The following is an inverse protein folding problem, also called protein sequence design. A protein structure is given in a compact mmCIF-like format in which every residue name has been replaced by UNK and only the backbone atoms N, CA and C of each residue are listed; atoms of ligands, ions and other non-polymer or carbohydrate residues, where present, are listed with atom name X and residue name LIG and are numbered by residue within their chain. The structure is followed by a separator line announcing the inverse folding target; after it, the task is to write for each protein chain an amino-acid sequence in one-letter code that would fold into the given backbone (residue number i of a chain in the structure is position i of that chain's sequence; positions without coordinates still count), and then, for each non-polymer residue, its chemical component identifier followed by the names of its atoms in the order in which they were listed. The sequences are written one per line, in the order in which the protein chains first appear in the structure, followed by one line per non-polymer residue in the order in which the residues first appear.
data_IF_002913901141
#
_entry.id   IF_002913901141
#
_cell.length_a   1.000
_cell.length_b   1.000
_cell.length_c   1.000
_cell.angle_alpha   90.00
_cell.angle_beta   90.00
_cell.angle_gamma   90.00
#
_symmetry.space_group_name_H-M   'P 1'
#
loop_
_entity.id
_entity.type
_entity.pdbx_description
1 polymer ?
#
# COMPACT_ATOMS: atom_id res chain seq x y z
N UNK A 1 11.91 -22.63 45.22
CA UNK A 1 12.81 -23.27 46.36
C UNK A 1 12.43 -23.24 47.42
N UNK A 2 11.54 -24.23 47.83
CA UNK A 2 11.24 -24.22 49.31
C UNK A 2 11.55 -25.32 50.13
N UNK A 3 12.82 -25.11 51.02
CA UNK A 3 13.40 -26.04 51.21
C UNK A 3 12.44 -27.24 51.78
N UNK A 4 12.77 -28.26 51.68
CA UNK A 4 12.32 -29.65 52.43
C UNK A 4 13.11 -29.46 54.04
N UNK A 5 12.45 -28.96 54.83
CA UNK A 5 12.69 -29.72 56.21
C UNK A 5 12.68 -30.98 56.51
N UNK A 6 14.31 -31.63 56.41
CA UNK A 6 14.43 -32.68 56.77
C UNK A 6 15.03 -32.96 57.77
N UNK A 7 14.12 -34.30 58.68
CA UNK A 7 13.78 -34.82 59.99
C UNK A 7 15.35 -34.72 60.60
N UNK A 8 16.02 -34.04 61.34
CA UNK A 8 17.28 -34.25 62.08
C UNK A 8 16.27 -35.09 63.08
N UNK A 9 17.66 -36.47 63.28
CA UNK A 9 17.17 -37.26 64.50
C UNK A 9 17.54 -36.57 65.37
N UNK A 10 16.86 -36.60 66.54
CA UNK A 10 16.47 -36.45 67.77
C UNK A 10 16.91 -37.20 68.83
N UNK A 11 18.30 -38.04 68.48
CA UNK A 11 18.65 -38.99 69.27
C UNK A 11 19.86 -38.62 70.30
N UNK A 12 19.95 -36.96 70.44
CA UNK A 12 21.29 -36.45 70.90
C UNK A 12 20.54 -35.71 72.76
N UNK A 13 19.22 -35.78 72.86
CA UNK A 13 19.23 -35.06 74.53
C UNK A 13 18.15 -35.66 75.58
N UNK A 14 18.82 -37.01 75.48
CA UNK A 14 18.15 -37.48 76.49
C UNK A 14 19.38 -38.76 77.23
N UNK A 15 19.94 -37.80 77.54
CA UNK A 15 21.02 -38.74 78.70
C UNK A 15 21.22 -37.62 79.87
N UNK A 16 20.15 -37.73 80.96
CA UNK A 16 20.91 -37.29 82.18
C UNK A 16 19.84 -38.22 83.03
N UNK A 17 19.67 -38.69 83.72
CA UNK A 17 19.12 -39.33 85.29
C UNK A 17 17.77 -38.40 85.31
N UNK A 18 16.88 -40.12 85.61
CA UNK A 18 16.38 -39.86 87.21
C UNK A 18 14.45 -39.19 87.23
N UNK A 19 13.66 -39.96 86.21
CA UNK A 19 12.17 -39.64 86.71
C UNK A 19 11.24 -40.33 86.15
N UNK A 20 10.80 -41.99 86.61
CA UNK A 20 9.95 -42.71 85.84
C UNK A 20 8.81 -42.51 84.94
N UNK A 21 8.16 -41.74 85.36
CA UNK A 21 7.09 -40.68 85.63
C UNK A 21 7.06 -39.83 83.37
N UNK A 22 8.20 -38.73 82.86
CA UNK A 22 8.59 -38.60 82.10
C UNK A 22 8.68 -38.90 80.72
N UNK A 23 8.92 -39.71 80.75
CA UNK A 23 9.60 -40.71 78.96
C UNK A 23 8.38 -40.70 78.00
N UNK A 24 7.03 -40.99 78.90
CA UNK A 24 6.05 -41.54 77.94
C UNK A 24 4.92 -40.59 77.68
N UNK A 25 5.50 -39.14 78.28
CA UNK A 25 4.89 -37.90 78.01
C UNK A 25 5.62 -37.86 77.02
N UNK A 26 7.05 -37.57 76.58
CA UNK A 26 7.93 -37.42 75.95
C UNK A 26 8.14 -38.05 74.50
N UNK A 27 7.76 -39.27 74.59
CA UNK A 27 7.41 -40.22 73.48
C UNK A 27 6.39 -39.41 73.07
N UNK A 28 5.08 -39.83 73.77
CA UNK A 28 3.68 -38.91 72.94
C UNK A 28 3.87 -37.58 72.05
N UNK A 29 4.62 -36.61 72.99
CA UNK A 29 4.97 -35.06 71.72
C UNK A 29 5.74 -35.18 71.34
N UNK A 30 6.92 -36.31 71.37
CA UNK A 30 7.57 -36.82 70.00
C UNK A 30 6.73 -37.34 68.81
N UNK A 31 5.91 -38.19 69.23
CA UNK A 31 5.25 -38.31 68.17
C UNK A 31 4.02 -37.58 67.95
N UNK A 32 3.49 -36.74 67.77
CA UNK A 32 2.31 -35.70 68.16
C UNK A 32 3.31 -34.40 67.34
N UNK A 33 4.29 -34.19 67.43
CA UNK A 33 5.22 -33.26 66.65
C UNK A 33 5.35 -33.90 65.22
N UNK A 34 5.94 -35.53 65.33
CA UNK A 34 6.31 -35.82 63.84
C UNK A 34 5.07 -36.54 63.03
N UNK A 35 3.98 -36.13 63.53
CA UNK A 35 2.75 -36.81 63.12
C UNK A 35 2.25 -35.10 62.56
N UNK A 36 2.90 -34.14 62.79
CA UNK A 36 2.04 -32.70 62.47
C UNK A 36 3.21 -32.05 61.50
N UNK A 37 4.51 -32.57 61.65
CA UNK A 37 5.54 -32.23 60.44
C UNK A 37 5.08 -33.08 59.38
N UNK A 38 4.57 -34.39 59.46
CA UNK A 38 4.16 -35.06 58.56
C UNK A 38 3.13 -34.31 57.46
N UNK A 39 1.92 -33.67 58.28
CA UNK A 39 0.86 -32.84 57.93
C UNK A 39 1.33 -31.77 57.29
N UNK A 40 1.92 -31.08 57.71
CA UNK A 40 3.05 -29.90 57.30
C UNK A 40 3.33 -30.29 55.90
N UNK A 41 4.35 -30.75 55.87
CA UNK A 41 4.76 -31.74 54.63
C UNK A 41 4.10 -31.98 53.18
N UNK A 42 3.16 -32.42 53.18
CA UNK A 42 1.83 -32.54 52.56
C UNK A 42 0.97 -31.68 52.30
N UNK A 43 0.73 -30.45 53.28
CA UNK A 43 0.19 -29.50 52.62
C UNK A 43 1.31 -28.54 51.81
N UNK A 44 2.52 -28.43 52.25
CA UNK A 44 3.98 -27.68 51.00
C UNK A 44 3.57 -28.38 49.76
N UNK A 45 3.85 -29.80 49.81
CA UNK A 45 3.86 -30.15 48.78
C UNK A 45 2.51 -30.00 47.70
N UNK A 46 1.49 -30.03 48.43
CA UNK A 46 0.08 -29.42 47.63
C UNK A 46 -0.03 -27.84 47.08
N UNK A 47 0.38 -27.07 47.89
CA UNK A 47 0.70 -25.87 47.89
C UNK A 47 2.39 -25.36 46.49
N UNK A 48 3.01 -26.16 46.31
CA UNK A 48 4.65 -26.34 45.48
C UNK A 48 3.32 -26.22 44.28
N UNK A 49 2.61 -27.67 43.93
CA UNK A 49 1.66 -28.04 43.11
C UNK A 49 0.62 -27.11 42.52
N UNK A 50 0.47 -26.51 43.39
CA UNK A 50 -0.50 -25.50 42.91
C UNK A 50 0.19 -23.82 42.35
N UNK A 51 1.32 -23.64 43.29
CA UNK A 51 2.30 -22.55 42.63
C UNK A 51 2.74 -22.74 41.07
N UNK A 52 3.05 -24.18 40.80
CA UNK A 52 3.45 -24.56 39.62
C UNK A 52 2.59 -24.76 38.50
N UNK A 53 1.24 -24.72 39.32
CA UNK A 53 0.31 -24.70 37.73
C UNK A 53 -0.58 -22.68 37.50
N UNK A 54 0.18 -22.47 38.45
CA UNK A 54 -0.12 -20.53 38.50
C UNK A 54 1.23 -19.92 37.80
N UNK A 55 1.69 -21.11 37.90
CA UNK A 55 3.10 -20.48 36.67
C UNK A 55 2.69 -20.80 35.60
N UNK A 56 2.80 -22.16 34.80
CA UNK A 56 2.00 -22.73 33.98
C UNK A 56 0.33 -21.52 32.72
N UNK A 57 -0.21 -20.74 33.67
CA UNK A 57 -1.70 -20.39 33.43
C UNK A 57 -0.66 -18.73 33.12
N UNK A 58 0.76 -18.01 33.40
CA UNK A 58 0.59 -16.63 33.17
C UNK A 58 1.52 -16.45 31.51
N UNK A 59 1.89 -17.72 31.11
CA UNK A 59 1.96 -17.25 29.34
C UNK A 59 1.08 -17.92 28.51
N UNK A 60 0.24 -18.27 29.44
CA UNK A 60 -1.17 -18.45 28.75
C UNK A 60 -1.98 -17.02 28.66
N UNK A 61 -1.97 -16.54 29.72
CA UNK A 61 -2.49 -15.07 29.74
C UNK A 61 -2.16 -13.66 28.83
N UNK A 62 -0.75 -13.82 28.90
CA UNK A 62 -0.07 -13.16 28.22
C UNK A 62 -0.33 -13.78 26.74
N UNK A 63 -0.42 -14.34 26.48
CA UNK A 63 -1.08 -15.39 24.32
C UNK A 63 -2.14 -14.79 24.58
N UNK A 64 -2.98 -14.85 25.16
CA UNK A 64 -4.55 -14.60 25.28
C UNK A 64 -4.50 -12.65 25.27
N UNK A 65 -3.93 -12.14 26.17
CA UNK A 65 -3.94 -10.26 26.07
C UNK A 65 -3.28 -10.03 24.64
N UNK A 66 -2.24 -11.03 24.39
CA UNK A 66 -1.74 -10.25 22.62
C UNK A 66 -3.08 -11.08 21.66
N UNK A 67 -3.50 -11.45 21.97
CA UNK A 67 -4.69 -11.55 20.82
C UNK A 67 -5.82 -10.89 21.26
N UNK A 68 -6.37 -10.54 22.05
CA UNK A 68 -7.36 -9.28 22.53
C UNK A 68 -6.67 -8.26 22.07
N UNK A 69 -5.65 -8.11 22.30
CA UNK A 69 -4.81 -6.50 21.92
C UNK A 69 -5.11 -6.20 19.95
N UNK A 70 -4.96 -7.54 19.62
CA UNK A 70 -4.81 -7.53 18.06
C UNK A 70 -6.33 -7.69 17.43
N UNK A 71 -7.09 -8.23 18.28
CA UNK A 71 -8.94 -7.92 17.55
C UNK A 71 -8.94 -6.79 18.04
N UNK A 72 -8.68 -6.10 19.44
CA UNK A 72 -9.11 -5.00 19.21
C UNK A 72 -8.65 -3.48 18.38
N UNK A 73 -7.54 -3.99 17.81
CA UNK A 73 -6.87 -3.19 16.88
C UNK A 73 -7.80 -2.85 15.63
N UNK A 74 -8.18 -4.93 15.32
CA UNK A 74 -8.87 -5.16 13.87
C UNK A 74 -10.03 -4.35 14.37
N UNK A 75 -10.89 -4.15 15.37
CA UNK A 75 -12.16 -3.61 15.39
C UNK A 75 -12.03 -2.15 15.34
N UNK A 76 -10.84 -1.50 16.19
CA UNK A 76 -11.00 -0.10 15.87
C UNK A 76 -10.57 0.05 14.46
N UNK A 77 -9.91 -0.93 13.85
CA UNK A 77 -9.82 -0.40 12.14
C UNK A 77 -10.82 -1.02 11.12
N UNK A 78 -11.37 -1.80 11.83
CA UNK A 78 -13.11 -1.48 10.99
C UNK A 78 -13.62 -1.20 11.28
N UNK A 79 -14.34 -0.16 12.24
CA UNK A 79 -14.83 0.79 12.65
C UNK A 79 -14.59 2.35 11.69
N UNK A 80 -12.82 2.16 11.54
CA UNK A 80 -12.68 3.29 11.18
C UNK A 80 -13.04 3.25 9.56
N UNK A 81 -12.59 2.21 8.88
CA UNK A 81 -13.07 1.56 7.59
C UNK A 81 -14.38 1.84 7.34
N UNK A 82 -15.46 1.80 8.12
CA UNK A 82 -16.91 1.62 8.42
C UNK A 82 -17.24 3.44 8.63
N UNK A 83 -16.86 4.26 9.31
CA UNK A 83 -16.97 5.37 9.75
C UNK A 83 -16.53 6.33 7.95
N UNK A 84 -15.38 6.06 7.58
CA UNK A 84 -14.92 6.40 6.51
C UNK A 84 -16.00 6.02 4.63
N UNK A 85 -16.88 5.00 4.82
CA UNK A 85 -17.74 4.06 3.96
C UNK A 85 -18.49 4.04 3.82
N UNK A 86 -19.32 5.03 5.50
CA UNK A 86 -21.14 5.03 5.46
C UNK A 86 -21.35 6.32 4.64
N UNK A 87 -20.84 7.18 4.87
CA UNK A 87 -20.63 8.16 3.09
C UNK A 87 -20.68 7.45 1.94
N UNK A 88 -21.85 7.13 1.37
CA UNK A 88 -21.80 5.71 0.08
C UNK A 88 -21.28 7.42 -0.91
N UNK A 89 -21.19 7.55 -1.97
CA UNK A 89 -20.99 8.68 -2.61
C UNK A 89 -21.92 9.94 -2.84
N UNK A 90 -21.30 10.39 -2.91
CA UNK A 90 -21.70 12.08 -2.52
C UNK A 90 -21.57 12.28 -4.15
N UNK A 91 -22.85 11.92 -4.48
CA UNK A 91 -23.18 12.81 -6.19
C UNK A 91 -22.83 14.23 -6.28
N UNK A 92 -22.82 15.17 -7.37
CA UNK A 92 -22.96 16.43 -7.37
C UNK A 92 -24.98 17.16 -7.17
N UNK A 93 -24.67 18.30 -6.67
CA UNK A 93 -26.03 18.40 -6.66
C UNK A 93 -26.93 19.29 -8.02
N UNK A 94 -27.36 18.22 -8.60
CA UNK A 94 -28.26 18.63 -10.02
C UNK A 94 -28.88 19.36 -9.94
N UNK A 95 -29.69 19.99 -8.92
CA UNK A 95 -30.76 20.55 -8.92
C UNK A 95 -30.12 22.76 -9.24
N UNK A 96 -28.83 22.49 -8.55
CA UNK A 96 -28.16 23.56 -8.34
C UNK A 96 -27.63 23.78 -10.03
N UNK A 97 -26.95 22.43 -10.18
CA UNK A 97 -26.23 22.67 -11.61
C UNK A 97 -27.49 23.05 -12.53
N UNK A 98 -28.32 22.29 -12.57
CA UNK A 98 -29.38 23.26 -13.63
C UNK A 98 -29.94 24.07 -13.68
N UNK A 99 -29.73 25.01 -12.44
CA UNK A 99 -29.91 26.35 -12.54
C UNK A 99 -28.94 27.28 -12.57
N UNK A 100 -27.64 26.84 -12.73
CA UNK A 100 -26.54 27.79 -13.06
C UNK A 100 -26.87 28.11 -14.91
N UNK A 101 -27.27 29.62 -15.17
CA UNK A 101 -27.57 30.18 -16.27
C UNK A 101 -26.34 30.49 -17.07
N UNK A 102 -26.77 29.65 -18.85
CA UNK A 102 -25.97 29.90 -19.68
C UNK A 102 -24.80 31.21 -19.60
N UNK A 103 -23.82 31.28 -20.30
CA UNK A 103 -22.90 32.74 -20.57
C UNK A 103 -23.60 32.83 -21.24
N UNK A 104 -23.54 34.78 -21.43
CA UNK A 104 -23.70 35.24 -22.99
C UNK A 104 -22.94 34.73 -23.64
N UNK A 105 -23.35 35.69 -25.28
CA UNK A 105 -22.48 35.31 -26.39
C UNK A 105 -21.06 35.23 -26.19
N UNK A 106 -20.87 36.89 -25.65
CA UNK A 106 -19.62 37.77 -25.32
C UNK A 106 -19.48 37.77 -23.63
N UNK A 107 -19.01 36.99 -22.77
CA UNK A 107 -18.96 37.46 -21.46
C UNK A 107 -17.93 38.06 -20.98
N UNK A 108 -18.15 38.73 -20.05
CA UNK A 108 -17.16 39.83 -19.49
C UNK A 108 -15.90 38.81 -18.81
N UNK A 109 -14.71 39.00 -18.07
CA UNK A 109 -14.02 38.24 -17.49
C UNK A 109 -15.21 37.59 -15.74
N UNK A 110 -15.44 38.40 -15.04
CA UNK A 110 -16.08 38.64 -14.48
C UNK A 110 -17.37 37.89 -14.24
N UNK A 111 -18.15 37.64 -15.49
CA UNK A 111 -19.51 36.85 -15.58
C UNK A 111 -18.48 35.54 -15.67
N UNK A 112 -17.30 34.82 -16.27
CA UNK A 112 -16.70 33.68 -16.51
C UNK A 112 -16.06 33.63 -15.01
N UNK A 113 -15.66 34.31 -14.41
CA UNK A 113 -15.22 33.77 -12.63
C UNK A 113 -16.79 33.12 -11.84
N UNK A 114 -17.70 34.27 -11.84
CA UNK A 114 -18.61 33.96 -10.87
C UNK A 114 -19.28 32.55 -11.70
N UNK A 115 -19.56 32.24 -13.07
CA UNK A 115 -19.74 30.83 -13.27
C UNK A 115 -18.96 29.86 -13.23
N UNK A 116 -17.92 30.09 -13.08
CA UNK A 116 -16.95 29.12 -12.44
C UNK A 116 -16.76 28.53 -11.01
N UNK A 117 -17.42 30.11 -10.44
CA UNK A 117 -17.82 29.61 -8.97
C UNK A 117 -19.14 28.90 -8.50
N UNK A 118 -20.05 28.95 -9.40
CA UNK A 118 -21.28 28.42 -9.29
C UNK A 118 -20.95 27.09 -9.24
N UNK A 119 -20.35 26.31 -10.81
CA UNK A 119 -20.04 25.23 -11.02
C UNK A 119 -19.35 24.65 -9.35
N UNK A 120 -18.78 24.94 -8.93
CA UNK A 120 -17.50 24.58 -7.87
C UNK A 120 -18.53 24.81 -7.02
N UNK A 121 -19.23 25.84 -6.63
CA UNK A 121 -20.14 25.99 -5.02
C UNK A 121 -21.27 24.23 -5.35
N UNK A 122 -21.73 23.94 -6.40
CA UNK A 122 -22.87 23.36 -6.91
C UNK A 122 -22.14 21.73 -6.79
N UNK A 123 -20.85 21.46 -6.39
CA UNK A 123 -20.02 20.54 -7.10
C UNK A 123 -19.55 20.04 -5.31
N UNK A 124 -19.22 21.17 -4.44
CA UNK A 124 -18.93 20.61 -2.67
C UNK A 124 -19.54 19.91 -2.66
N UNK A 125 -18.07 18.95 -1.74
CA UNK A 125 -18.65 17.00 -1.32
C UNK A 125 -18.52 16.62 -2.28
N UNK A 126 -18.88 16.56 -3.52
CA UNK A 126 -18.82 15.23 -4.23
C UNK A 126 -17.78 14.62 -4.18
N UNK A 127 -17.91 13.44 -4.40
CA UNK A 127 -16.69 12.36 -3.76
C UNK A 127 -17.58 11.06 -4.95
N UNK A 128 -18.27 10.80 -5.82
CA UNK A 128 -18.05 9.99 -6.95
C UNK A 128 -18.34 11.22 -8.37
N UNK A 129 -17.49 10.67 -9.06
CA UNK A 129 -17.20 11.00 -10.39
C UNK A 129 -17.40 10.75 -12.08
N UNK A 130 -18.16 11.26 -12.90
CA UNK A 130 -18.54 10.25 -13.92
C UNK A 130 -18.03 11.55 -15.29
N UNK A 131 -17.59 10.65 -16.24
CA UNK A 131 -17.90 11.57 -17.95
C UNK A 131 -18.59 11.73 -18.65
N UNK A 132 -20.03 11.65 -17.67
CA UNK A 132 -21.20 12.20 -17.99
C UNK A 132 -22.20 13.34 -16.97
N UNK A 133 -20.84 13.87 -16.23
CA UNK A 133 -21.70 14.45 -15.09
C UNK A 133 -21.67 16.21 -15.86
N UNK A 134 -23.01 17.27 -15.26
CA UNK A 134 -23.32 18.30 -15.83
C UNK A 134 -22.29 19.17 -16.02
N UNK A 135 -21.29 18.82 -14.76
CA UNK A 135 -19.92 20.31 -14.79
C UNK A 135 -19.06 20.65 -16.38
N UNK A 136 -18.86 19.10 -16.85
CA UNK A 136 -18.34 18.76 -17.89
C UNK A 136 -19.52 19.75 -18.85
N UNK A 137 -20.33 19.63 -19.56
CA UNK A 137 -20.99 20.56 -20.16
C UNK A 137 -21.08 21.89 -19.83
N UNK A 138 -20.93 21.90 -18.27
CA UNK A 138 -21.09 23.61 -18.11
C UNK A 138 -19.71 24.41 -18.30
N UNK A 139 -18.72 23.60 -17.82
CA UNK A 139 -17.58 24.11 -18.12
C UNK A 139 -17.00 24.11 -20.03
N UNK A 140 -17.73 23.39 -20.99
CA UNK A 140 -17.65 23.64 -22.21
C UNK A 140 -18.04 25.09 -22.70
N UNK A 141 -19.19 25.51 -22.06
CA UNK A 141 -19.76 26.59 -22.33
C UNK A 141 -18.97 27.94 -22.36
N UNK A 142 -17.77 27.94 -21.41
CA UNK A 142 -16.73 29.32 -21.33
C UNK A 142 -16.28 29.34 -22.87
N UNK A 143 -15.81 28.34 -23.78
CA UNK A 143 -15.34 28.58 -25.02
C UNK A 143 -13.46 28.89 -24.34
N UNK A 144 -13.21 28.96 -26.08
CA UNK A 144 -11.45 29.10 -25.54
C UNK A 144 -11.59 30.05 -25.47
N UNK A 145 -9.56 30.60 -25.24
CA UNK A 145 -9.08 32.05 -25.27
C UNK A 145 -9.39 32.94 -23.55
N UNK A 146 -10.05 31.90 -22.58
CA UNK A 146 -9.96 32.29 -21.01
C UNK A 146 -8.84 31.56 -20.55
N UNK A 147 -7.84 30.97 -20.53
CA UNK A 147 -7.33 30.53 -20.11
C UNK A 147 -6.67 30.36 -19.07
N UNK A 148 -6.06 32.41 -19.06
CA UNK A 148 -5.53 33.54 -17.65
C UNK A 148 -6.84 33.17 -16.25
N UNK A 149 -8.06 33.05 -16.73
CA UNK A 149 -9.25 33.24 -16.36
C UNK A 149 -9.49 31.82 -15.06
N UNK A 150 -8.88 30.63 -16.06
CA UNK A 150 -8.59 29.27 -15.46
C UNK A 150 -7.82 28.11 -14.55
N UNK A 151 -7.01 29.63 -14.71
CA UNK A 151 -5.37 29.22 -14.07
C UNK A 151 -5.51 28.86 -12.38
N UNK A 152 -6.20 29.30 -11.70
CA UNK A 152 -6.18 29.37 -10.46
C UNK A 152 -7.05 28.00 -10.20
N UNK A 153 -8.34 27.65 -10.50
CA UNK A 153 -8.51 26.56 -10.27
C UNK A 153 -7.96 25.45 -11.25
N UNK A 154 -7.51 25.16 -11.75
CA UNK A 154 -6.66 23.89 -12.27
C UNK A 154 -6.15 22.90 -11.62
N UNK A 155 -5.60 22.70 -10.03
CA UNK A 155 -4.86 22.65 -9.13
C UNK A 155 -6.11 21.72 -8.32
N UNK A 156 -7.13 22.23 -8.07
CA UNK A 156 -8.60 21.94 -7.73
C UNK A 156 -9.69 21.16 -7.93
N UNK A 157 -9.82 21.39 -9.67
CA UNK A 157 -10.87 20.95 -10.26
C UNK A 157 -11.08 19.79 -11.25
N UNK A 158 -11.23 18.40 -11.21
CA UNK A 158 -10.35 17.95 -11.91
C UNK A 158 -11.61 17.42 -13.71
N UNK A 159 -13.12 18.02 -13.50
CA UNK A 159 -13.46 18.72 -14.64
C UNK A 159 -12.70 19.56 -15.22
N UNK A 160 -12.58 20.82 -15.01
CA UNK A 160 -11.73 21.65 -15.64
C UNK A 160 -10.62 21.08 -16.47
N UNK A 161 -9.74 20.39 -15.18
CA UNK A 161 -8.73 19.50 -16.03
C UNK A 161 -8.96 18.74 -17.18
N UNK A 162 -10.11 18.05 -17.25
CA UNK A 162 -10.86 17.29 -18.56
C UNK A 162 -10.59 18.24 -19.65
N UNK A 163 -11.47 19.28 -19.32
CA UNK A 163 -12.04 20.04 -20.16
C UNK A 163 -11.48 20.93 -21.19
N UNK A 164 -9.82 21.54 -20.26
CA UNK A 164 -8.65 22.39 -20.69
C UNK A 164 -8.32 22.01 -22.01
N UNK A 165 -7.96 20.94 -22.81
CA UNK A 165 -7.99 20.71 -24.57
C UNK A 165 -9.29 21.82 -25.13
N UNK A 166 -10.17 21.45 -24.28
CA UNK A 166 -11.38 22.22 -25.66
C UNK A 166 -11.18 24.09 -25.38
N UNK A 167 -10.52 24.23 -23.84
CA UNK A 167 -10.99 25.66 -23.37
C UNK A 167 -9.50 26.22 -23.81
N UNK A 168 -8.36 26.11 -24.51
CA UNK A 168 -7.35 26.32 -24.59
C UNK A 168 -7.54 26.63 -26.23
N UNK A 169 -7.01 28.26 -25.81
CA UNK A 169 -7.47 28.58 -27.53
C UNK A 169 -5.89 29.16 -28.30
N UNK A 170 -5.64 29.21 -29.88
CA UNK A 170 -4.57 29.73 -30.22
C UNK A 170 -3.59 30.85 -29.33
N UNK A 171 -4.85 31.87 -29.38
CA UNK A 171 -4.42 32.79 -28.64
C UNK A 171 -3.60 32.77 -27.30
N UNK A 172 -3.71 31.04 -26.53
CA UNK A 172 -3.38 31.02 -25.22
C UNK A 172 -2.08 30.16 -25.07
N UNK A 173 -1.40 30.10 -26.71
CA UNK A 173 -0.18 29.69 -26.43
C UNK A 173 1.08 29.67 -25.97
N UNK A 174 1.06 31.03 -25.86
CA UNK A 174 2.66 31.71 -24.74
C UNK A 174 2.07 31.63 -23.14
N UNK A 175 0.77 31.82 -23.32
CA UNK A 175 0.23 31.93 -21.87
C UNK A 175 0.45 29.98 -21.49
N UNK A 176 0.72 29.17 -21.92
CA UNK A 176 0.52 27.98 -21.67
C UNK A 176 2.05 27.41 -21.59
N UNK A 177 2.82 27.77 -22.82
CA UNK A 177 4.45 27.85 -22.77
C UNK A 177 5.07 27.75 -21.28
N UNK A 178 4.53 29.17 -20.60
CA UNK A 178 4.67 30.37 -19.78
C UNK A 178 4.42 29.35 -18.12
N UNK A 179 3.64 28.92 -18.37
CA UNK A 179 2.49 28.07 -17.34
C UNK A 179 2.57 26.52 -16.78
N UNK A 180 3.63 25.98 -18.11
CA UNK A 180 3.75 24.42 -17.91
C UNK A 180 4.06 24.21 -17.02
N UNK A 181 5.46 24.69 -16.25
CA UNK A 181 5.89 24.72 -14.77
C UNK A 181 4.97 24.67 -14.11
N UNK A 182 4.03 24.96 -13.86
CA UNK A 182 3.02 25.50 -12.30
C UNK A 182 1.51 24.43 -12.70
N UNK A 183 1.65 23.98 -14.19
CA UNK A 183 0.37 23.36 -14.30
C UNK A 183 0.56 22.43 -15.65
N UNK A 184 1.96 21.23 -15.06
CA UNK A 184 1.58 20.71 -15.92
C UNK A 184 0.45 19.96 -16.51
N UNK A 185 -0.73 19.82 -16.18
CA UNK A 185 -1.80 18.93 -16.91
C UNK A 185 -2.25 19.54 -18.18
N UNK A 186 -1.54 21.36 -18.32
CA UNK A 186 -1.52 21.32 -19.72
C UNK A 186 -1.07 21.01 -20.79
N UNK A 187 -0.02 19.97 -20.67
CA UNK A 187 0.64 18.97 -21.91
C UNK A 187 -0.48 18.35 -22.68
N UNK A 188 -1.68 18.41 -21.58
CA UNK A 188 -2.99 17.54 -23.02
C UNK A 188 -3.26 18.75 -24.12
N UNK A 189 -3.67 19.68 -23.88
CA UNK A 189 -3.37 21.05 -24.56
C UNK A 189 -2.93 21.28 -25.58
N UNK A 190 -1.24 21.19 -25.00
CA UNK A 190 -0.30 21.24 -25.93
C UNK A 190 -0.14 20.06 -26.98
N UNK A 191 -0.30 18.76 -26.84
CA UNK A 191 -0.28 17.30 -27.65
C UNK A 191 -1.64 17.65 -28.71
N UNK A 192 -2.41 18.18 -28.14
CA UNK A 192 -3.95 18.05 -29.02
C UNK A 192 -3.69 19.26 -30.17
N UNK A 193 -3.26 20.41 -30.18
CA UNK A 193 -3.26 21.60 -30.51
C UNK A 193 -1.53 21.42 -31.55
N UNK A 194 -0.83 20.08 -31.63
CA UNK A 194 0.32 20.17 -32.24
C UNK A 194 1.49 21.08 -31.71
N UNK A 195 1.25 21.73 -30.20
CA UNK A 195 2.82 22.46 -30.14
C UNK A 195 4.00 22.00 -29.53
N UNK A 196 4.08 20.63 -29.69
CA UNK A 196 5.54 19.77 -28.91
C UNK A 196 6.40 20.30 -29.22
N UNK A 197 6.55 20.66 -30.32
CA UNK A 197 7.97 20.51 -31.31
C UNK A 197 8.56 21.92 -30.60
N UNK A 198 7.59 22.74 -30.68
CA UNK A 198 7.63 24.18 -30.72
C UNK A 198 7.65 24.71 -29.10
N UNK A 199 7.67 23.83 -27.80
CA UNK A 199 7.61 23.78 -26.45
C UNK A 199 8.41 22.41 -25.94
N UNK A 200 9.37 22.06 -26.71
CA UNK A 200 10.25 20.81 -26.40
C UNK A 200 10.85 20.91 -25.16
N UNK A 201 11.88 22.13 -25.10
CA UNK A 201 12.49 22.68 -24.23
C UNK A 201 11.47 22.25 -22.28
N UNK A 202 10.64 23.60 -22.81
CA UNK A 202 9.87 23.35 -21.52
C UNK A 202 9.09 21.70 -21.17
N UNK A 203 8.75 20.94 -21.76
CA UNK A 203 8.24 19.72 -22.03
C UNK A 203 9.14 18.82 -21.29
N UNK A 204 10.65 18.60 -22.08
CA UNK A 204 12.02 18.54 -20.99
C UNK A 204 11.87 18.46 -19.73
N UNK A 205 11.81 20.08 -19.76
CA UNK A 205 11.94 20.80 -18.07
C UNK A 205 11.19 19.97 -16.88
N UNK A 206 9.86 19.58 -17.37
CA UNK A 206 8.58 18.97 -16.18
C UNK A 206 9.37 17.44 -16.26
N UNK A 207 10.07 16.54 -16.65
CA UNK A 207 10.37 15.13 -16.58
C UNK A 207 11.35 15.21 -15.48
N UNK A 208 12.35 16.72 -15.37
CA UNK A 208 13.27 16.66 -14.68
C UNK A 208 12.32 17.00 -12.96
N UNK A 209 11.57 17.51 -12.89
CA UNK A 209 11.37 18.29 -11.44
C UNK A 209 10.52 16.96 -10.80
N UNK A 210 10.49 17.44 -9.18
CA UNK A 210 10.32 16.37 -8.62
C UNK A 210 9.03 16.29 -8.35
N UNK A 211 7.69 17.24 -8.18
CA UNK A 211 6.72 17.58 -7.88
C UNK A 211 5.90 17.24 -9.10
N UNK A 212 6.24 16.69 -10.11
CA UNK A 212 5.62 17.00 -11.42
C UNK A 212 5.09 15.40 -11.43
N UNK A 213 4.24 15.00 -11.37
CA UNK A 213 3.26 13.49 -11.62
C UNK A 213 3.59 12.87 -13.24
N UNK A 214 4.49 11.49 -13.07
CA UNK A 214 4.41 11.45 -14.82
C UNK A 214 3.60 10.65 -15.53
N UNK A 215 2.24 10.54 -14.92
CA UNK A 215 0.96 10.19 -15.51
C UNK A 215 0.79 11.83 -16.64
N UNK A 216 0.77 12.50 -15.87
CA UNK A 216 0.05 14.00 -16.38
C UNK A 216 1.40 14.31 -17.32
N UNK A 217 2.57 13.54 -17.71
CA UNK A 217 3.57 14.43 -18.86
C UNK A 217 3.43 13.29 -19.97
N UNK A 218 3.13 11.89 -19.63
CA UNK A 218 3.37 10.95 -20.43
C UNK A 218 3.12 10.84 -21.98
N UNK A 219 2.12 11.21 -22.36
CA UNK A 219 1.52 11.57 -23.43
C UNK A 219 2.26 11.70 -24.49
N UNK A 220 3.29 12.83 -24.25
CA UNK A 220 3.93 13.47 -25.67
C UNK A 220 5.08 12.55 -25.33
N UNK A 221 5.81 11.49 -25.39
CA UNK A 221 7.15 10.97 -24.93
C UNK A 221 7.14 10.63 -26.95
N UNK A 222 6.80 9.74 -26.87
CA UNK A 222 6.43 9.17 -28.15
C UNK A 222 6.88 10.29 -29.59
N UNK A 223 6.44 11.61 -29.25
CA UNK A 223 6.62 12.92 -30.68
C UNK A 223 7.82 13.69 -30.35
N UNK A 224 7.67 13.86 -28.65
CA UNK A 224 9.12 14.40 -28.40
C UNK A 224 10.57 13.80 -28.46
N UNK A 225 10.47 12.30 -27.97
CA UNK A 225 11.79 11.90 -27.83
C UNK A 225 12.28 11.29 -29.80
N UNK A 226 13.25 12.43 -29.61
CA UNK A 226 14.28 12.14 -30.90
C UNK A 226 15.80 12.29 -31.03
N UNK A 227 16.48 12.12 -29.93
CA UNK A 227 18.03 12.41 -29.59
C UNK A 227 18.07 11.23 -28.32
N UNK A 228 19.37 10.74 -28.81
CA UNK A 228 19.69 10.08 -27.30
C UNK A 228 19.70 10.31 -25.82
N UNK A 229 19.93 11.66 -25.86
CA UNK A 229 19.51 12.84 -24.52
C UNK A 229 18.46 12.81 -23.99
N UNK A 230 17.64 12.77 -24.84
CA UNK A 230 16.34 13.02 -24.51
C UNK A 230 15.41 11.42 -24.44
N UNK A 231 15.93 10.67 -24.65
CA UNK A 231 16.08 9.10 -24.40
C UNK A 231 16.10 8.76 -23.13
N UNK A 232 17.48 9.60 -22.61
CA UNK A 232 18.20 9.61 -21.48
C UNK A 232 17.23 10.39 -19.98
N UNK A 233 16.53 11.07 -20.74
CA UNK A 233 15.84 11.92 -19.86
C UNK A 233 14.89 10.69 -19.31
N UNK A 234 14.01 10.19 -20.30
CA UNK A 234 12.58 9.73 -20.27
C UNK A 234 12.74 8.20 -19.21
N UNK A 235 13.99 7.71 -20.00
CA UNK A 235 14.33 6.13 -19.12
C UNK A 235 14.90 7.08 -17.60
N UNK A 236 15.48 7.83 -17.51
CA UNK A 236 15.93 7.99 -15.92
C UNK A 236 14.90 8.33 -15.33
N UNK A 237 13.56 8.56 -15.36
CA UNK A 237 12.83 8.98 -15.08
C UNK A 237 11.67 7.51 -14.85
N UNK A 238 11.84 6.92 -15.64
CA UNK A 238 11.17 5.14 -15.61
C UNK A 238 11.81 4.63 -14.80
N UNK A 239 13.28 4.63 -14.64
CA UNK A 239 14.08 3.71 -13.73
C UNK A 239 13.78 4.47 -12.24
N UNK A 240 13.66 6.01 -11.81
CA UNK A 240 14.27 6.26 -10.58
C UNK A 240 13.07 6.91 -9.97
N UNK A 241 11.94 7.67 -10.40
CA UNK A 241 10.66 8.04 -10.01
C UNK A 241 9.74 6.68 -9.72
N UNK A 242 9.37 6.53 -8.50
CA UNK A 242 7.74 5.83 -7.79
C UNK A 242 6.58 5.55 -8.88
N UNK A 243 6.39 6.61 -9.49
CA UNK A 243 5.35 6.66 -10.33
C UNK A 243 5.64 6.78 -12.13
N UNK A 244 7.13 6.38 -12.02
CA UNK A 244 7.97 7.05 -13.39
C UNK A 244 7.43 5.29 -14.07
N UNK A 245 6.80 3.73 -13.57
CA UNK A 245 5.87 2.94 -14.27
C UNK A 245 5.17 3.43 -15.39
N UNK A 246 4.51 4.26 -15.38
CA UNK A 246 3.44 4.70 -16.50
C UNK A 246 4.15 5.48 -17.43
N UNK A 247 5.42 5.44 -17.58
CA UNK A 247 6.25 5.40 -19.13
C UNK A 247 6.15 4.42 -19.97
N UNK A 248 5.82 2.84 -19.36
CA UNK A 248 6.36 1.83 -19.94
C UNK A 248 5.83 2.12 -21.46
N UNK A 249 4.58 2.45 -21.35
CA UNK A 249 4.24 1.60 -22.96
C UNK A 249 4.13 3.01 -23.90
N UNK A 250 4.65 4.24 -23.57
CA UNK A 250 4.97 4.94 -24.13
C UNK A 250 6.55 4.42 -24.40
N UNK A 251 7.29 3.99 -23.77
CA UNK A 251 9.01 3.85 -23.89
C UNK A 251 9.09 2.46 -24.99
N UNK A 252 7.50 1.43 -25.19
CA UNK A 252 7.40 0.41 -25.63
C UNK A 252 7.50 1.50 -27.31
N UNK A 253 7.21 1.90 -27.64
CA UNK A 253 6.96 3.10 -28.97
C UNK A 253 8.07 3.13 -29.81
N UNK A 254 8.71 3.28 -28.73
CA UNK A 254 10.29 4.07 -29.15
C UNK A 254 11.43 2.77 -29.73
N UNK A 255 11.87 2.71 -30.89
CA UNK A 255 12.52 1.81 -31.38
C UNK A 255 14.13 1.27 -30.90
N UNK A 256 14.46 2.63 -30.30
CA UNK A 256 15.67 2.21 -29.70
C UNK A 256 15.90 2.07 -28.46
N UNK A 257 14.72 1.77 -27.48
CA UNK A 257 14.71 1.12 -26.21
C UNK A 257 15.38 -0.32 -26.05
N UNK A 258 15.90 -0.29 -25.71
CA UNK A 258 16.32 -2.11 -25.13
C UNK A 258 14.86 -2.05 -23.56
N UNK A 259 14.22 -2.89 -24.15
CA UNK A 259 13.05 -2.65 -23.24
C UNK A 259 13.33 -3.84 -22.18
N UNK A 260 14.05 -5.16 -22.56
CA UNK A 260 14.48 -5.86 -21.41
C UNK A 260 15.74 -5.38 -20.49
N UNK A 261 16.38 -4.87 -20.97
CA UNK A 261 17.81 -3.92 -20.10
C UNK A 261 16.81 -2.84 -19.23
N UNK A 262 15.86 -2.41 -19.58
CA UNK A 262 15.34 -1.22 -19.19
C UNK A 262 14.62 -1.39 -17.76
N UNK A 263 13.63 -2.87 -17.93
CA UNK A 263 12.65 -3.55 -17.03
C UNK A 263 12.93 -3.63 -15.96
N UNK A 264 14.40 -4.34 -16.49
CA UNK A 264 15.23 -5.01 -15.37
C UNK A 264 15.99 -3.89 -13.97
N UNK A 265 16.66 -3.28 -14.80
CA UNK A 265 17.12 -1.85 -14.41
C UNK A 265 16.59 -1.13 -13.24
N UNK A 266 14.88 -0.97 -13.65
CA UNK A 266 13.92 -0.29 -12.92
C UNK A 266 14.03 -0.92 -11.80
N UNK A 267 13.54 -2.49 -12.28
CA UNK A 267 13.26 -3.35 -10.90
C UNK A 267 14.13 -3.37 -9.77
N UNK A 268 15.42 -3.54 -10.32
CA UNK A 268 16.35 -3.86 -9.53
C UNK A 268 16.69 -2.00 -8.52
N UNK A 269 16.64 -1.14 -9.34
CA UNK A 269 16.49 0.69 -8.57
C UNK A 269 15.44 0.00 -7.49
N UNK A 270 14.27 0.10 -7.88
CA UNK A 270 12.81 0.09 -7.25
C UNK A 270 12.81 -0.71 -5.88
N UNK A 271 13.40 -1.93 -5.89
CA UNK A 271 13.84 -2.70 -4.63
C UNK A 271 14.56 -1.63 -3.48
N UNK A 272 15.79 -1.11 -4.06
CA UNK A 272 16.39 -0.64 -3.33
C UNK A 272 16.23 0.89 -2.70
N UNK A 273 15.16 1.69 -3.78
CA UNK A 273 14.89 2.96 -3.48
C UNK A 273 13.65 3.10 -2.73
N UNK A 274 12.50 2.43 -3.04
CA UNK A 274 10.84 2.31 -2.96
C UNK A 274 10.65 1.04 -2.63
N UNK A 275 11.48 0.24 -1.45
CA UNK A 275 10.33 -1.37 -1.45
C UNK A 275 9.28 -1.09 -0.27
N UNK A 276 8.81 0.00 -0.07
CA UNK A 276 7.39 0.01 0.74
C UNK A 276 6.45 0.39 -0.63
N UNK A 277 6.61 0.97 -1.39
CA UNK A 277 6.10 1.44 -2.28
C UNK A 277 5.18 0.68 -3.35
N UNK A 278 4.15 -0.21 -2.60
CA UNK A 278 3.47 -1.28 -3.03
C UNK A 278 3.42 -1.46 -4.52
N UNK A 279 2.60 -0.34 -4.95
CA UNK A 279 2.08 0.17 -6.09
C UNK A 279 2.82 0.01 -7.65
N UNK A 280 4.08 0.74 -6.99
CA UNK A 280 5.28 0.87 -8.01
C UNK A 280 6.11 -0.64 -7.61
N UNK A 281 6.03 -1.29 -6.66
CA UNK A 281 6.85 -2.69 -6.91
C UNK A 281 6.24 -3.52 -7.51
N UNK A 282 4.82 -3.83 -7.22
CA UNK A 282 4.44 -4.87 -8.46
C UNK A 282 4.23 -4.70 -9.54
N UNK A 283 3.68 -2.96 -10.02
CA UNK A 283 3.95 -3.03 -11.43
C UNK A 283 5.59 -3.03 -12.28
N UNK A 284 6.47 -3.02 -11.23
CA UNK A 284 7.45 -3.13 -11.94
C UNK A 284 8.41 -4.29 -11.72
N UNK A 285 7.26 -5.48 -11.24
CA UNK A 285 7.81 -6.71 -11.15
C UNK A 285 7.00 -7.17 -12.24
N UNK A 286 5.74 -6.81 -12.44
CA UNK A 286 5.09 -7.45 -14.10
C UNK A 286 5.91 -6.93 -14.97
N UNK A 287 6.42 -5.88 -15.14
CA UNK A 287 7.05 -5.52 -16.03
C UNK A 287 8.60 -5.88 -16.42
N UNK A 288 8.76 -6.71 -14.90
CA UNK A 288 10.46 -7.37 -15.27
C UNK A 288 9.73 -8.70 -15.92
N UNK A 289 8.94 -9.00 -15.23
CA UNK A 289 8.38 -10.45 -15.89
C UNK A 289 8.76 -10.24 -17.14
N UNK A 290 7.32 -10.02 -17.79
CA UNK A 290 6.69 -9.47 -19.08
C UNK A 290 7.90 -9.13 -20.15
N UNK A 291 8.72 -8.38 -19.55
CA UNK A 291 9.80 -7.60 -20.54
C UNK A 291 11.21 -8.10 -20.45
N UNK A 292 11.30 -8.33 -19.58
CA UNK A 292 13.13 -8.47 -18.74
C UNK A 292 13.44 -9.90 -19.05
N UNK A 293 12.47 -10.64 -19.40
CA UNK A 293 12.68 -12.62 -19.76
C UNK A 293 13.12 -12.66 -18.08
N UNK A 294 13.23 -14.21 -18.27
CA UNK A 294 13.10 -15.00 -17.45
C UNK A 294 13.66 -14.31 -15.75
N UNK A 295 13.12 -13.85 -14.80
CA UNK A 295 13.14 -12.79 -13.74
C UNK A 295 12.10 -13.81 -12.50
N UNK A 296 12.68 -14.56 -12.26
CA UNK A 296 12.08 -15.84 -11.21
C UNK A 296 11.75 -14.83 -9.85
N UNK A 297 12.84 -13.84 -9.76
CA UNK A 297 12.98 -12.81 -7.98
C UNK A 297 11.91 -12.03 -8.32
N UNK A 298 11.33 -11.58 -9.62
CA UNK A 298 9.98 -10.98 -9.59
C UNK A 298 8.79 -11.66 -9.49
N UNK A 299 8.95 -13.11 -9.80
CA UNK A 299 7.80 -13.71 -9.88
C UNK A 299 7.49 -14.20 -8.39
N UNK A 300 8.88 -14.45 -7.35
CA UNK A 300 8.94 -15.01 -5.96
C UNK A 300 8.10 -13.59 -5.43
N UNK A 301 8.72 -11.97 -5.85
CA UNK A 301 8.40 -11.43 -5.16
C UNK A 301 6.92 -11.26 -5.03
N UNK A 302 6.36 -11.26 -6.28
CA UNK A 302 4.52 -11.43 -6.38
C UNK A 302 3.94 -12.23 -5.95
N UNK A 303 4.16 -13.53 -5.25
CA UNK A 303 4.30 -14.97 -4.87
C UNK A 303 4.00 -14.21 -3.56
N UNK A 304 5.06 -13.75 -2.92
CA UNK A 304 5.34 -13.38 -1.10
C UNK A 304 3.99 -12.41 -1.07
N UNK A 305 3.65 -10.87 -1.92
CA UNK A 305 2.97 -10.33 -2.08
C UNK A 305 1.27 -10.82 -1.93
N UNK A 306 1.34 -12.03 -2.34
CA UNK A 306 -0.34 -12.52 -2.29
C UNK A 306 -0.16 -13.76 -1.24
N UNK A 307 0.77 -13.55 -0.24
CA UNK A 307 1.12 -14.98 1.03
C UNK A 307 0.50 -13.97 1.97
N UNK A 308 0.90 -12.31 1.94
CA UNK A 308 0.89 -11.59 2.83
C UNK A 308 -0.10 -10.98 3.85
N UNK A 309 -0.56 -11.50 4.80
CA UNK A 309 -1.61 -11.44 6.13
C UNK A 309 -2.10 -10.03 6.16
N UNK A 310 -2.10 -9.00 5.45
CA UNK A 310 -2.07 -7.75 5.54
C UNK A 310 -3.44 -7.08 4.98
N UNK A 311 -4.29 -6.93 5.88
CA UNK A 311 -6.05 -7.37 5.82
C UNK A 311 -6.44 -5.83 4.62
N UNK A 312 -5.74 -4.81 5.12
CA UNK A 312 -6.21 -3.34 3.96
C UNK A 312 -6.36 -3.20 2.61
N UNK A 313 -5.33 -4.09 2.32
CA UNK A 313 -4.63 -4.26 0.30
C UNK A 313 -4.62 -5.58 0.08
N UNK A 314 -5.22 -6.96 0.22
CA UNK A 314 -5.46 -7.90 -0.10
C UNK A 314 -6.24 -7.86 -1.12
N UNK A 315 -7.46 -7.08 -1.42
CA UNK A 315 -8.44 -6.98 -2.57
C UNK A 315 -7.25 -6.12 -3.88
N UNK A 316 -6.69 -5.50 -3.18
CA UNK A 316 -5.92 -4.44 -4.60
C UNK A 316 -4.74 -5.62 -5.18
N UNK A 317 -4.34 -6.40 -4.07
CA UNK A 317 -3.42 -7.48 -4.63
C UNK A 317 -3.64 -8.33 -5.20
N UNK A 318 -4.96 -9.03 -4.69
CA UNK A 318 -5.49 -10.11 -5.71
C UNK A 318 -6.11 -9.65 -7.62
N UNK A 319 -6.74 -7.88 -7.06
CA UNK A 319 -7.08 -7.86 -8.49
C UNK A 319 -5.77 -7.64 -9.59
N UNK A 320 -4.61 -6.69 -9.28
CA UNK A 320 -3.18 -6.75 -9.44
C UNK A 320 -2.57 -8.17 -10.41
N UNK A 321 -2.26 -9.05 -9.01
CA UNK A 321 -1.70 -10.03 -9.12
C UNK A 321 -1.60 -11.54 -9.90
N UNK A 322 -3.22 -11.83 -9.48
CA UNK A 322 -3.78 -13.42 -9.45
C UNK A 322 -3.85 -13.01 -11.31
N UNK A 323 -4.44 -11.67 -11.89
CA UNK A 323 -5.07 -11.78 -13.72
C UNK A 323 -3.36 -11.80 -14.32
N UNK A 324 -2.74 -11.22 -13.85
CA UNK A 324 -1.41 -11.07 -14.25
C UNK A 324 -0.67 -12.66 -14.29
N UNK A 325 -0.36 -12.75 -13.06
CA UNK A 325 0.47 -14.42 -13.27
C UNK A 325 -0.36 -15.64 -13.75
N UNK A 326 -1.73 -15.67 -14.23
CA UNK A 326 -2.82 -16.82 -14.22
C UNK A 326 -1.57 -17.20 -16.09
N UNK A 327 -1.22 -16.47 -16.69
CA UNK A 327 -0.48 -16.98 -18.21
C UNK A 327 0.62 -17.02 -17.75
N UNK A 328 1.23 -16.64 -17.06
CA UNK A 328 3.11 -17.14 -16.85
C UNK A 328 2.99 -18.11 -15.75
N UNK A 329 2.35 -18.78 -14.93
CA UNK A 329 2.29 -19.97 -13.82
C UNK A 329 1.26 -20.55 -13.83
N UNK A 330 1.77 -21.85 -13.44
CA UNK A 330 0.46 -23.14 -12.90
C UNK A 330 0.18 -23.12 -11.89
N UNK A 331 0.83 -22.24 -10.72
CA UNK A 331 0.89 -22.27 -9.47
C UNK A 331 -0.81 -22.28 -8.75
N UNK A 332 -0.70 -22.60 -6.95
CA UNK A 332 -1.70 -22.41 -6.74
C UNK A 332 -2.57 -20.96 -6.00
N UNK A 333 -2.25 -19.63 -6.97
CA UNK A 333 -2.53 -18.60 -6.66
C UNK A 333 -3.93 -18.08 -5.98
N UNK A 334 -4.57 -19.04 -6.38
CA UNK A 334 -5.80 -18.48 -5.87
C UNK A 334 -6.05 -19.09 -5.18
N UNK A 335 -5.96 -19.97 -4.23
CA UNK A 335 -5.38 -20.30 -2.82
C UNK A 335 -4.53 -19.98 -1.64
N UNK A 336 -4.90 -18.93 -1.05
CA UNK A 336 -3.74 -18.24 -0.27
C UNK A 336 -2.93 -19.36 0.42
N UNK A 337 -4.07 -20.22 1.36
CA UNK A 337 -3.41 -21.11 2.07
C UNK A 337 -2.67 -22.18 1.65
N UNK A 338 -2.79 -22.70 0.25
CA UNK A 338 -2.23 -23.85 -0.91
C UNK A 338 -0.96 -23.37 -1.16
N UNK A 339 -1.17 -21.80 -1.18
CA UNK A 339 0.08 -20.72 -2.16
C UNK A 339 0.78 -21.39 -0.99
N UNK A 340 0.66 -20.51 -0.04
CA UNK A 340 2.25 -20.60 1.20
C UNK A 340 2.68 -22.27 1.38
N UNK A 341 2.10 -22.72 1.42
CA UNK A 341 2.16 -24.13 1.79
C UNK A 341 3.33 -24.80 0.35
N UNK A 342 2.53 -24.62 -0.68
CA UNK A 342 3.32 -25.24 -1.78
C UNK A 342 4.41 -23.76 -2.28
N UNK A 343 4.74 -22.89 -1.63
CA UNK A 343 5.51 -21.83 -1.86
C UNK A 343 7.00 -22.60 -0.66
N UNK A 344 6.64 -22.62 0.30
CA UNK A 344 7.33 -22.85 1.10
C UNK A 344 8.37 -24.25 0.83
N UNK A 345 7.56 -25.05 -0.03
CA UNK A 345 8.52 -26.42 -0.51
C UNK A 345 8.98 -26.15 -1.79
N UNK A 346 8.85 -25.21 -2.79
CA UNK A 346 9.43 -25.38 -4.04
C UNK A 346 10.11 -23.82 -4.49
N UNK A 347 10.05 -22.94 -3.36
CA UNK A 347 10.74 -22.10 -4.11
C UNK A 347 12.20 -21.80 -4.72
N UNK A 348 12.82 -22.32 -4.18
CA UNK A 348 14.24 -22.97 -4.84
C UNK A 348 14.35 -23.63 -5.92
N UNK A 349 13.03 -24.26 -6.33
CA UNK A 349 13.19 -24.76 -7.96
C UNK A 349 12.48 -24.00 -8.36
N UNK A 350 11.73 -22.88 -8.31
CA UNK A 350 11.52 -22.05 -9.61
C UNK A 350 12.10 -21.75 -10.52
N UNK A 351 11.69 -22.12 -11.86
CA UNK A 351 12.65 -22.17 -13.01
C UNK A 351 11.97 -21.17 -13.77
N UNK A 352 12.43 -20.65 -15.09
CA UNK A 352 11.70 -20.27 -16.11
C UNK A 352 11.59 -21.13 -17.55
N UNK A 353 11.06 -21.86 -17.51
CA UNK A 353 10.68 -23.01 -19.28
C UNK A 353 10.52 -22.38 -20.15
N UNK A 354 11.46 -21.96 -21.07
CA UNK A 354 11.19 -21.48 -22.13
C UNK A 354 10.50 -22.37 -23.45
N UNK A 355 10.25 -23.36 -23.24
CA UNK A 355 9.80 -24.54 -24.20
C UNK A 355 7.86 -24.08 -23.55
N UNK A 356 7.88 -23.91 -22.88
CA UNK A 356 6.24 -23.56 -22.54
C UNK A 356 6.01 -21.78 -22.46
N UNK A 357 6.91 -20.98 -22.01
CA UNK A 357 6.81 -19.56 -21.67
C UNK A 357 6.49 -19.33 -20.42
N UNK A 358 6.32 -20.36 -19.40
CA UNK A 358 5.91 -20.03 -17.56
C UNK A 358 6.66 -20.24 -17.38
N UNK A 359 6.78 -19.91 -15.61
CA UNK A 359 7.11 -19.76 -14.56
C UNK A 359 7.14 -21.92 -13.71
N UNK A 360 8.03 -22.41 -13.77
CA UNK A 360 7.38 -23.84 -13.08
C UNK A 360 8.48 -24.20 -11.91
N UNK A 361 8.15 -25.40 -11.25
CA UNK A 361 9.24 -26.08 -10.48
C UNK A 361 10.15 -27.10 -11.11
N UNK A 362 11.17 -26.77 -11.31
CA UNK A 362 12.20 -27.64 -11.89
C UNK A 362 12.13 -28.94 -11.30
N UNK A 363 12.15 -30.56 -11.73
CA UNK A 363 11.55 -31.51 -10.68
C UNK A 363 12.99 -32.07 -10.38
#
# INVERSE_FOLDING_TARGET
MLRKIFALPVAGLLLLSGCRSGNAELEKQSAEILAEMKRINTRLDGLEKQAKQNADIRPELKKLNARLNRMEKQQNQVQTFSKTYVQGPVWPDRDKLSKIRPLPANPTDQQIIDYIRQIRQASIGQTAFSNTDPQLSLYEQIGPGHLHLLLPYLNRDNYLRDMLPKLVGETDKELVRRSLKHYPVLIKSVVLKGWLKEMKKEIMALFKMPNVRVYEIRDCIPELVQTPDELKIVTDVYIHKPDGFFLLDNLKLLPCVDLRQLVNQAWAEAQKKYPTDEQAMIVRAQHAIQYGGPNVEAVKYLLKMLMSDQPGIQTFRKQMIIPFLTPWCDFPIYDQARLREWYEKNADRIVYDPATGKYVVKK
#
